data_IF_452872786687
#
_entry.id   IF_452872786687
#
_cell.length_a   1.000
_cell.length_b   1.000
_cell.length_c   1.000
_cell.angle_alpha   90.00
_cell.angle_beta   90.00
_cell.angle_gamma   90.00
#
_symmetry.space_group_name_H-M   'P 1'
#
loop_
_entity.id
_entity.type
_entity.pdbx_description
1 polymer ?
#
# COMPACT_ATOMS: atom_id res chain seq x y z
N UNK A 1 6.85 11.88 -3.82
CA UNK A 1 8.61 12.13 -3.71
C UNK A 1 9.77 10.88 -3.55
N UNK A 2 10.63 11.20 -4.31
CA UNK A 2 11.74 10.04 -4.74
C UNK A 2 12.91 10.61 -4.13
N UNK A 3 13.24 9.05 -3.42
CA UNK A 3 14.14 9.41 -2.50
C UNK A 3 15.45 8.56 -3.38
N UNK A 4 16.51 9.05 -3.50
CA UNK A 4 17.89 8.36 -4.66
C UNK A 4 18.98 8.07 -3.39
N UNK A 5 19.06 7.21 -2.80
CA UNK A 5 20.32 7.10 -1.94
C UNK A 5 21.86 5.84 -2.84
N UNK A 6 22.46 6.57 -2.44
CA UNK A 6 23.61 5.96 -3.05
C UNK A 6 24.62 5.80 -2.14
N UNK A 7 25.55 4.58 -2.61
CA UNK A 7 26.94 3.85 -1.96
C UNK A 7 28.15 4.21 -2.67
N UNK A 8 29.25 4.62 -1.84
CA UNK A 8 30.20 4.72 -2.62
C UNK A 8 31.62 4.06 -1.71
N UNK A 9 32.83 4.05 -2.76
CA UNK A 9 34.06 3.12 -2.13
C UNK A 9 34.83 3.98 -0.75
N UNK A 10 34.98 4.99 -1.15
CA UNK A 10 35.57 6.15 -0.31
C UNK A 10 34.57 7.43 0.41
N UNK A 11 34.34 7.70 1.38
CA UNK A 11 33.19 8.93 1.78
C UNK A 11 33.43 9.98 0.30
N UNK A 12 32.15 10.65 0.26
CA UNK A 12 31.97 11.14 -0.81
C UNK A 12 31.95 12.83 -0.51
N UNK A 13 32.64 13.65 -1.14
CA UNK A 13 32.76 14.82 -0.75
C UNK A 13 32.28 16.03 -2.03
N UNK A 14 31.88 14.90 -2.56
CA UNK A 14 31.10 15.71 -4.03
C UNK A 14 30.06 16.35 -4.42
N UNK A 15 29.19 16.60 -5.78
CA UNK A 15 28.03 17.11 -5.64
C UNK A 15 27.35 16.11 -6.39
N UNK A 16 26.31 16.21 -6.50
CA UNK A 16 24.77 15.32 -6.51
C UNK A 16 23.74 16.26 -7.08
N UNK A 17 23.19 16.51 -8.28
CA UNK A 17 22.21 16.72 -9.38
C UNK A 17 21.42 16.65 -10.34
N UNK A 18 20.91 16.98 -10.66
CA UNK A 18 19.68 16.82 -12.11
C UNK A 18 20.89 17.29 -13.31
N UNK A 19 20.78 16.37 -14.01
CA UNK A 19 21.38 16.23 -15.48
C UNK A 19 20.76 18.01 -16.12
N UNK A 20 21.36 19.13 -16.42
CA UNK A 20 20.78 20.35 -16.54
C UNK A 20 20.52 21.01 -15.24
N UNK A 21 20.55 20.87 -14.16
CA UNK A 21 19.84 21.81 -13.33
C UNK A 21 21.35 21.74 -11.84
N UNK A 22 22.71 22.12 -12.58
CA UNK A 22 23.56 21.43 -11.60
C UNK A 22 23.16 22.50 -11.01
N UNK A 23 22.76 24.08 -10.93
CA UNK A 23 23.10 24.87 -9.98
C UNK A 23 21.78 25.81 -9.58
N UNK A 24 20.56 25.07 -9.70
CA UNK A 24 19.04 24.87 -8.84
C UNK A 24 19.07 24.07 -7.70
N UNK A 25 19.24 24.77 -6.86
CA UNK A 25 19.68 24.38 -4.99
C UNK A 25 18.59 23.52 -4.88
N UNK A 26 17.48 23.23 -5.36
CA UNK A 26 16.09 22.30 -5.00
C UNK A 26 16.26 20.88 -6.07
N UNK A 27 17.52 21.11 -6.45
CA UNK A 27 17.85 19.64 -7.87
C UNK A 27 19.22 19.30 -7.85
N UNK A 28 19.79 19.87 -6.53
CA UNK A 28 21.26 19.92 -6.67
C UNK A 28 21.43 20.01 -4.97
N UNK A 29 22.80 19.36 -4.24
CA UNK A 29 22.90 19.06 -3.18
C UNK A 29 24.64 18.54 -3.19
N UNK A 30 25.26 19.36 -2.55
CA UNK A 30 26.85 19.76 -2.07
C UNK A 30 27.29 18.87 -1.09
N UNK A 31 28.31 17.75 -1.52
CA UNK A 31 28.42 17.30 0.03
C UNK A 31 29.85 17.80 0.53
N UNK A 32 30.53 18.61 0.21
CA UNK A 32 31.85 19.11 0.38
C UNK A 32 31.66 18.40 1.98
N UNK A 33 31.03 19.35 2.80
CA UNK A 33 31.35 18.92 4.35
C UNK A 33 31.46 17.37 4.58
N UNK A 34 30.96 16.43 3.95
CA UNK A 34 30.96 14.87 4.29
C UNK A 34 32.23 14.08 3.67
N UNK A 35 33.22 14.22 5.04
CA UNK A 35 34.30 13.32 5.19
C UNK A 35 34.43 12.08 5.57
N UNK A 36 33.34 11.22 6.11
CA UNK A 36 32.87 10.11 6.76
C UNK A 36 32.25 9.15 6.36
N UNK A 37 31.21 9.95 5.97
CA UNK A 37 29.93 9.05 4.93
C UNK A 37 30.24 8.57 3.30
N UNK A 38 30.11 7.24 3.14
CA UNK A 38 29.94 6.42 1.77
C UNK A 38 28.72 6.74 1.34
N UNK A 39 27.52 6.71 2.23
CA UNK A 39 26.58 6.76 2.18
C UNK A 39 25.74 8.14 2.02
N UNK A 40 24.93 8.67 1.21
CA UNK A 40 24.09 9.73 1.13
C UNK A 40 22.99 9.43 -0.03
N UNK A 41 21.54 10.44 0.25
CA UNK A 41 20.58 10.32 -0.40
C UNK A 41 20.51 12.17 -0.71
N UNK A 42 19.22 11.92 -1.45
CA UNK A 42 18.81 13.08 -2.37
C UNK A 42 17.63 12.38 -2.62
N UNK A 43 16.57 13.59 -2.13
CA UNK A 43 15.17 13.73 -2.47
C UNK A 43 14.88 14.91 -3.18
N UNK A 44 13.92 14.30 -4.31
CA UNK A 44 13.25 14.88 -5.64
C UNK A 44 11.21 14.65 -5.27
N UNK A 45 11.14 16.23 -5.50
CA UNK A 45 9.92 15.94 -5.57
C UNK A 45 8.92 15.99 -6.57
N UNK A 46 7.77 14.93 -7.02
CA UNK A 46 7.35 14.69 -8.32
C UNK A 46 6.97 15.98 -9.33
N UNK A 47 7.71 15.75 -10.24
CA UNK A 47 6.86 16.60 -10.92
C UNK A 47 8.54 17.53 -10.97
N UNK A 48 8.92 17.95 -10.13
CA UNK A 48 9.98 18.94 -9.85
C UNK A 48 11.18 18.23 -10.80
N UNK A 49 12.54 19.87 -11.23
CA UNK A 49 13.78 19.19 -11.74
C UNK A 49 13.69 18.62 -13.25
N UNK A 50 12.85 19.48 -14.14
CA UNK A 50 12.58 18.85 -15.34
C UNK A 50 12.46 17.35 -15.30
N UNK A 51 11.58 16.83 -14.69
CA UNK A 51 11.13 14.97 -14.43
C UNK A 51 10.69 15.02 -15.55
N UNK A 52 11.17 13.94 -16.41
CA UNK A 52 10.44 13.68 -17.86
C UNK A 52 9.46 12.60 -18.13
N UNK A 53 8.54 12.87 -17.96
CA UNK A 53 6.97 12.43 -17.97
C UNK A 53 6.59 11.81 -19.08
N UNK A 54 6.98 10.47 -19.31
CA UNK A 54 6.50 9.53 -20.81
C UNK A 54 5.13 8.97 -19.98
N UNK A 55 4.31 8.87 -21.06
CA UNK A 55 3.01 7.73 -20.84
C UNK A 55 3.82 6.32 -21.48
N UNK A 56 3.98 5.79 -21.31
CA UNK A 56 3.81 4.03 -21.27
C UNK A 56 2.64 3.14 -21.51
N UNK A 57 2.39 3.14 -22.67
CA UNK A 57 1.51 2.10 -23.62
C UNK A 57 1.95 0.51 -24.08
N UNK A 58 1.16 -0.59 -23.80
CA UNK A 58 1.40 -1.67 -24.19
C UNK A 58 1.37 -2.59 -22.79
N UNK A 59 1.96 -3.99 -22.74
CA UNK A 59 1.52 -4.53 -21.92
C UNK A 59 1.49 -3.94 -20.32
N UNK A 60 1.53 -3.05 -19.68
CA UNK A 60 1.75 -2.34 -18.93
C UNK A 60 1.39 -0.59 -19.24
N UNK A 61 0.33 -0.36 -18.99
CA UNK A 61 -0.35 0.83 -19.28
C UNK A 61 0.42 1.61 -17.56
N UNK A 62 0.87 3.30 -18.18
CA UNK A 62 1.77 3.80 -16.96
C UNK A 62 2.41 4.99 -17.37
N UNK A 63 2.57 6.13 -16.05
CA UNK A 63 3.43 7.10 -16.38
C UNK A 63 4.57 6.84 -16.33
N UNK A 64 5.78 6.86 -16.77
CA UNK A 64 6.75 6.38 -16.64
C UNK A 64 7.42 8.47 -16.62
N UNK A 65 7.97 8.38 -14.89
CA UNK A 65 8.77 9.46 -14.72
C UNK A 65 10.21 9.34 -14.93
N UNK A 66 11.10 9.55 -15.66
CA UNK A 66 12.29 9.74 -15.37
C UNK A 66 13.36 10.82 -15.40
N UNK A 67 14.33 10.93 -14.55
CA UNK A 67 15.15 11.89 -14.53
C UNK A 67 16.87 11.12 -14.93
N UNK A 68 18.00 11.97 -14.54
CA UNK A 68 19.17 11.83 -14.70
C UNK A 68 19.97 12.41 -13.93
N UNK A 69 19.95 11.81 -12.78
CA UNK A 69 20.95 12.32 -11.28
C UNK A 69 22.80 12.23 -12.69
N UNK A 70 23.48 13.11 -11.91
CA UNK A 70 25.15 13.24 -11.98
C UNK A 70 25.41 13.43 -10.80
N UNK A 71 26.17 12.13 -10.25
CA UNK A 71 27.42 11.92 -9.47
C UNK A 71 28.60 12.21 -9.52
N UNK A 72 29.34 13.81 -9.07
CA UNK A 72 30.18 14.40 -9.55
C UNK A 72 31.11 14.28 -8.54
N UNK A 73 32.59 13.65 -8.44
CA UNK A 73 33.28 13.56 -7.47
C UNK A 73 34.68 14.56 -7.10
N UNK A 74 34.09 16.20 -8.05
CA UNK A 74 34.31 17.41 -8.45
C UNK A 74 33.81 18.07 -7.92
N UNK A 75 33.47 19.06 -6.78
CA UNK A 75 32.53 20.08 -6.76
C UNK A 75 32.77 21.59 -7.92
N UNK A 76 32.93 20.95 -8.99
CA UNK A 76 32.67 22.40 -10.39
C UNK A 76 32.61 21.54 -11.59
N UNK A 77 33.85 20.85 -11.89
CA UNK A 77 34.29 19.96 -13.17
C UNK A 77 33.85 18.83 -13.10
N UNK A 78 33.38 18.50 -14.41
CA UNK A 78 32.96 16.73 -14.59
C UNK A 78 34.23 16.52 -14.83
N UNK A 79 34.35 14.98 -14.09
CA UNK A 79 35.68 14.30 -14.46
C UNK A 79 35.01 12.96 -14.87
N UNK A 80 36.38 11.97 -15.59
CA UNK A 80 36.18 10.72 -15.77
C UNK A 80 36.21 10.13 -14.35
N UNK A 81 36.18 10.09 -13.36
CA UNK A 81 35.38 9.33 -12.25
C UNK A 81 33.68 9.67 -12.07
N UNK A 82 33.02 10.61 -12.56
CA UNK A 82 31.77 10.92 -12.70
C UNK A 82 30.53 9.78 -13.33
N UNK A 83 29.49 10.04 -12.37
CA UNK A 83 28.39 9.14 -13.11
C UNK A 83 27.30 9.31 -13.44
N UNK A 84 26.52 9.37 -14.24
CA UNK A 84 25.22 9.45 -14.83
C UNK A 84 24.27 8.38 -14.51
N UNK A 85 23.69 8.46 -14.00
CA UNK A 85 22.44 7.64 -13.56
C UNK A 85 20.80 7.96 -14.21
N UNK A 86 19.94 6.98 -15.18
CA UNK A 86 18.95 7.74 -15.58
C UNK A 86 18.21 6.54 -14.44
N UNK A 87 17.36 7.44 -13.38
CA UNK A 87 16.73 6.89 -12.74
C UNK A 87 15.47 6.87 -13.26
N UNK A 88 14.74 5.90 -13.51
CA UNK A 88 12.98 5.88 -14.06
C UNK A 88 12.13 5.13 -12.89
N UNK A 89 10.90 5.65 -12.74
CA UNK A 89 9.96 5.24 -11.81
C UNK A 89 8.82 5.43 -12.44
N UNK A 90 8.39 4.30 -12.24
CA UNK A 90 6.92 3.34 -13.14
C UNK A 90 5.41 3.51 -12.13
N UNK A 91 4.68 4.13 -12.99
CA UNK A 91 3.11 4.27 -12.46
C UNK A 91 2.38 3.40 -13.16
N UNK A 92 2.20 2.28 -12.68
CA UNK A 92 0.20 1.39 -13.42
C UNK A 92 -0.22 2.71 -13.29
N UNK A 93 -1.44 2.73 -14.70
CA UNK A 93 -2.43 3.30 -14.48
C UNK A 93 -3.23 2.07 -14.22
N UNK A 94 -3.64 1.74 -13.58
CA UNK A 94 -5.18 0.70 -12.64
C UNK A 94 -6.17 1.54 -13.74
N UNK A 95 -6.56 0.93 -14.92
CA UNK A 95 -8.29 1.54 -16.06
C UNK A 95 -8.51 0.64 -16.47
N UNK A 96 -9.70 0.40 -16.90
CA UNK A 96 -10.72 -0.77 -17.65
C UNK A 96 -10.33 -0.87 -19.16
N UNK A 97 -10.37 -1.55 -19.63
CA UNK A 97 -10.47 -1.76 -21.50
C UNK A 97 -10.71 -0.68 -22.20
N UNK A 98 -10.36 -0.62 -23.52
CA UNK A 98 -10.12 -0.15 -24.90
C UNK A 98 -9.30 -0.30 -25.61
N UNK A 99 -9.34 -0.21 -26.76
CA UNK A 99 -8.68 -1.10 -28.32
C UNK A 99 -7.69 -0.02 -28.51
N UNK A 100 -6.52 -0.23 -28.95
CA UNK A 100 -5.91 0.89 -30.03
C UNK A 100 -4.09 0.38 -30.30
N UNK A 101 -3.75 0.29 -31.41
CA UNK A 101 -2.88 -0.49 -32.31
C UNK A 101 -1.73 0.21 -32.83
N UNK A 102 -0.58 0.20 -33.60
CA UNK A 102 0.40 -1.05 -32.82
C UNK A 102 1.83 -0.95 -33.65
N UNK A 103 3.06 -0.75 -33.01
CA UNK A 103 4.13 -1.18 -33.77
C UNK A 103 5.52 -1.28 -32.37
N UNK A 104 6.51 -2.26 -33.10
CA UNK A 104 7.19 -3.02 -32.21
C UNK A 104 9.13 -2.79 -32.61
N UNK A 105 9.86 -2.81 -31.86
CA UNK A 105 11.28 -3.03 -31.88
C UNK A 105 12.06 -3.83 -30.94
N UNK A 106 13.20 -4.55 -31.65
CA UNK A 106 13.75 -5.51 -31.01
C UNK A 106 14.03 -5.32 -29.63
N UNK A 107 14.03 -6.63 -28.93
CA UNK A 107 14.03 -7.19 -27.45
C UNK A 107 15.46 -7.75 -27.04
N UNK A 108 15.65 -6.97 -25.71
CA UNK A 108 16.73 -7.73 -24.92
C UNK A 108 16.29 -8.12 -23.25
N UNK A 109 17.02 -9.67 -23.03
CA UNK A 109 16.61 -10.68 -22.42
C UNK A 109 16.74 -9.42 -21.00
N UNK A 110 15.40 -8.82 -19.85
CA UNK A 110 15.75 -8.45 -18.80
C UNK A 110 15.78 -9.51 -17.54
N UNK A 111 16.53 -9.57 -16.76
CA UNK A 111 16.61 -9.83 -15.37
C UNK A 111 16.28 -9.16 -14.34
N UNK A 112 14.19 -8.77 -14.52
CA UNK A 112 13.78 -7.72 -13.48
C UNK A 112 13.58 -9.18 -12.13
N UNK A 113 14.39 -8.45 -11.46
CA UNK A 113 13.13 -8.91 -9.54
C UNK A 113 11.92 -8.22 -9.44
N UNK A 114 10.84 -8.97 -10.64
CA UNK A 114 9.74 -8.37 -10.45
C UNK A 114 8.98 -9.20 -9.14
N UNK A 115 9.23 -8.59 -7.85
CA UNK A 115 8.14 -9.00 -6.25
C UNK A 115 6.89 -8.36 -6.94
N UNK A 116 6.01 -9.54 -7.15
CA UNK A 116 4.29 -9.12 -7.89
C UNK A 116 4.00 -8.68 -6.25
N UNK A 117 3.07 -7.94 -6.67
CA UNK A 117 2.08 -7.44 -5.74
C UNK A 117 0.76 -8.49 -5.26
N UNK A 118 0.16 -8.60 -4.39
CA UNK A 118 -0.33 -9.50 -4.00
C UNK A 118 -1.81 -9.32 -4.32
N UNK A 119 -2.52 -10.10 -5.31
CA UNK A 119 -4.03 -9.88 -5.42
C UNK A 119 -4.48 -10.22 -4.44
N UNK A 120 -5.63 -8.84 -3.76
CA UNK A 120 -6.46 -9.21 -2.38
C UNK A 120 -7.74 -9.12 -3.01
N UNK A 121 -8.41 -10.08 -2.73
CA UNK A 121 -10.22 -9.92 -2.72
C UNK A 121 -10.76 -9.98 -1.68
N UNK A 122 -12.38 -9.40 -2.02
CA UNK A 122 -13.13 -8.98 -0.81
C UNK A 122 -14.25 -9.10 -1.02
N UNK A 123 -15.06 -10.46 -0.24
CA UNK A 123 -16.21 -10.85 -0.80
C UNK A 123 -17.16 -10.96 0.80
N UNK A 124 -18.27 -11.05 0.28
CA UNK A 124 -19.22 -12.03 1.26
C UNK A 124 -19.96 -13.09 1.27
N UNK A 125 -20.26 -14.01 1.55
CA UNK A 125 -20.69 -15.40 1.86
C UNK A 125 -22.19 -15.43 2.42
N UNK A 126 -22.56 -16.64 2.10
CA UNK A 126 -24.05 -16.61 2.63
C UNK A 126 -23.65 -18.06 3.44
N UNK A 127 -24.44 -18.78 4.84
CA UNK A 127 -24.26 -19.53 5.16
C UNK A 127 -22.69 -20.20 5.85
N UNK A 128 -22.08 -19.97 5.31
CA UNK A 128 -20.53 -19.79 5.99
C UNK A 128 -19.61 -19.51 5.07
N UNK A 129 -18.19 -18.95 5.78
CA UNK A 129 -17.21 -18.35 4.92
C UNK A 129 -16.83 -18.91 3.42
N UNK A 130 -17.02 -20.47 3.38
CA UNK A 130 -16.70 -20.91 2.08
C UNK A 130 -17.63 -21.27 1.28
N UNK A 131 -19.09 -20.01 1.61
CA UNK A 131 -20.33 -20.35 0.69
C UNK A 131 -20.62 -19.60 -0.32
N UNK A 132 -21.68 -19.44 -0.98
CA UNK A 132 -21.87 -18.91 -2.15
C UNK A 132 -21.98 -17.33 -2.01
N UNK A 133 -20.81 -16.52 -2.49
CA UNK A 133 -20.86 -15.59 -2.52
C UNK A 133 -22.34 -14.68 -2.69
N UNK A 134 -22.53 -13.84 -1.58
CA UNK A 134 -23.98 -13.38 -1.28
C UNK A 134 -23.72 -11.37 -1.93
N UNK A 135 -25.12 -11.54 -3.08
CA UNK A 135 -25.14 -10.24 -3.57
C UNK A 135 -26.27 -9.83 -2.79
N UNK A 136 -26.95 -10.43 -2.26
CA UNK A 136 -28.27 -10.03 -1.73
C UNK A 136 -28.25 -10.52 0.15
N UNK A 137 -28.97 -9.79 0.73
CA UNK A 137 -29.24 -10.87 1.97
C UNK A 137 -30.02 -9.75 2.94
N UNK A 138 -30.57 -11.17 3.76
CA UNK A 138 -31.74 -10.29 5.25
C UNK A 138 -31.03 -9.82 6.00
N UNK A 139 -32.05 -9.09 6.49
CA UNK A 139 -31.79 -8.66 8.20
C UNK A 139 -31.87 -9.64 9.05
N UNK A 140 -31.06 -10.07 10.12
CA UNK A 140 -31.09 -11.37 10.75
C UNK A 140 -30.79 -12.60 10.43
N UNK A 141 -30.01 -12.24 9.16
CA UNK A 141 -29.22 -13.50 8.23
C UNK A 141 -28.05 -13.91 8.79
N UNK A 142 -27.49 -15.19 8.93
CA UNK A 142 -25.99 -15.01 8.70
C UNK A 142 -24.97 -14.36 7.85
N UNK A 143 -23.98 -14.08 7.63
CA UNK A 143 -23.19 -13.72 6.53
C UNK A 143 -21.56 -13.53 7.12
N UNK A 144 -21.03 -13.81 6.06
CA UNK A 144 -19.51 -14.34 6.19
C UNK A 144 -18.96 -13.19 5.37
N UNK A 145 -18.02 -12.63 6.22
CA UNK A 145 -17.03 -11.18 5.50
C UNK A 145 -15.99 -11.98 5.49
N UNK A 146 -15.06 -11.90 4.07
CA UNK A 146 -14.07 -13.12 3.36
C UNK A 146 -12.76 -11.88 2.66
N UNK A 147 -11.70 -11.78 3.51
CA UNK A 147 -10.44 -11.24 3.08
C UNK A 147 -9.56 -12.66 2.59
N UNK A 148 -9.11 -12.78 1.27
CA UNK A 148 -8.40 -13.38 0.53
C UNK A 148 -6.86 -12.54 -0.13
N UNK A 149 -5.76 -13.16 0.04
CA UNK A 149 -4.95 -12.20 -0.63
C UNK A 149 -3.90 -13.54 -1.31
N UNK A 150 -3.53 -13.62 -2.32
CA UNK A 150 -3.09 -14.55 -3.35
C UNK A 150 -1.24 -14.24 -3.46
N UNK A 151 -0.88 -14.80 -2.16
CA UNK A 151 0.79 -14.51 -2.18
C UNK A 151 1.46 -15.79 -0.56
N UNK A 152 2.33 -16.24 -1.00
CA UNK A 152 2.38 -17.16 0.20
C UNK A 152 3.52 -16.49 0.81
N UNK A 153 4.21 -15.10 0.37
CA UNK A 153 5.52 -14.77 0.99
C UNK A 153 4.98 -13.46 1.88
N UNK A 154 3.47 -12.95 1.67
CA UNK A 154 3.26 -11.13 2.14
C UNK A 154 1.89 -12.23 3.27
N UNK A 155 1.70 -11.66 4.20
CA UNK A 155 0.43 -11.65 4.71
C UNK A 155 -0.33 -10.49 4.71
N UNK A 156 -1.59 -10.24 5.48
CA UNK A 156 -2.28 -8.87 5.59
C UNK A 156 -2.71 -8.92 6.68
N UNK A 157 -3.23 -7.55 7.10
CA UNK A 157 -4.10 -7.26 8.47
C UNK A 157 -5.22 -6.40 7.26
N UNK A 158 -6.55 -6.82 8.01
CA UNK A 158 -7.53 -5.75 7.68
C UNK A 158 -7.38 -4.33 7.93
N UNK A 159 -6.79 -3.37 8.00
CA UNK A 159 -6.59 -2.27 8.73
C UNK A 159 -7.99 -1.53 9.32
N UNK A 160 -8.37 -0.89 8.30
CA UNK A 160 -10.03 -0.27 8.16
C UNK A 160 -10.73 -0.83 7.55
N UNK A 161 -12.36 -0.93 8.11
CA UNK A 161 -13.29 -0.97 7.11
C UNK A 161 -14.42 -0.25 7.34
N UNK A 162 -15.32 0.07 6.28
CA UNK A 162 -16.63 1.36 6.60
C UNK A 162 -17.49 0.76 5.85
N UNK A 163 -19.19 0.69 6.51
CA UNK A 163 -20.47 0.93 5.48
C UNK A 163 -20.98 2.23 5.06
N UNK A 164 -21.48 2.45 3.64
CA UNK A 164 -21.90 3.20 3.56
C UNK A 164 -23.17 2.99 2.65
N UNK A 165 -24.50 4.09 3.00
CA UNK A 165 -25.47 3.77 2.07
C UNK A 165 -25.50 4.87 0.19
N UNK A 166 -24.39 5.10 -0.08
CA UNK A 166 -24.14 6.06 -1.06
C UNK A 166 -24.82 7.32 -1.25
N UNK A 167 -25.37 7.70 -0.40
CA UNK A 167 -26.11 8.82 -0.35
C UNK A 167 -25.67 9.86 0.66
N UNK A 168 -24.48 9.59 1.53
CA UNK A 168 -23.80 10.24 2.31
C UNK A 168 -23.41 9.82 3.69
N UNK A 169 -24.51 8.55 4.26
CA UNK A 169 -24.57 7.64 5.58
C UNK A 169 -23.33 7.14 5.59
N UNK A 170 -22.19 7.43 6.94
CA UNK A 170 -21.30 6.76 6.40
C UNK A 170 -21.14 5.87 8.04
N UNK A 171 -20.41 4.52 8.39
CA UNK A 171 -20.32 3.80 9.90
C UNK A 171 -19.37 3.18 9.57
N UNK A 172 -18.06 3.81 9.92
CA UNK A 172 -16.89 2.81 10.47
C UNK A 172 -17.29 1.89 11.40
N UNK A 173 -16.58 0.59 10.55
CA UNK A 173 -16.70 -0.48 11.46
C UNK A 173 -15.38 -1.39 12.31
N UNK A 174 -14.49 -1.01 11.71
CA UNK A 174 -12.90 -0.68 12.22
C UNK A 174 -11.88 0.07 12.45
N UNK A 175 -11.08 0.21 13.43
CA UNK A 175 -10.88 1.41 13.71
C UNK A 175 -9.62 1.81 12.77
N UNK A 176 -8.14 2.47 13.16
CA UNK A 176 -7.22 2.57 12.37
C UNK A 176 -6.29 0.82 13.02
N UNK A 177 -6.40 0.49 13.40
CA UNK A 177 -5.90 -0.61 14.19
C UNK A 177 -6.19 -2.25 13.76
N UNK A 178 -7.22 -2.08 13.27
CA UNK A 178 -7.84 -3.23 12.69
C UNK A 178 -8.97 -3.94 13.60
N UNK A 179 -9.33 -2.92 14.46
CA UNK A 179 -10.01 -3.82 16.06
C UNK A 179 -11.58 -3.03 15.61
N UNK A 180 -12.55 -3.65 16.07
CA UNK A 180 -13.65 -3.81 16.00
C UNK A 180 -14.17 -2.32 16.49
N UNK A 181 -15.23 -1.61 16.14
CA UNK A 181 -15.81 -0.58 17.17
C UNK A 181 -16.72 -0.96 17.49
N UNK A 182 -17.40 -1.34 17.22
CA UNK A 182 -18.97 -2.07 18.12
C UNK A 182 -19.20 -3.33 17.26
N UNK A 183 -18.43 -4.57 18.27
CA UNK A 183 -18.61 -5.85 18.15
C UNK A 183 -20.18 -6.33 17.62
N UNK A 184 -20.97 -5.59 17.92
CA UNK A 184 -22.43 -6.15 18.00
C UNK A 184 -22.66 -6.23 16.72
N UNK A 185 -22.43 -5.35 15.69
CA UNK A 185 -22.50 -4.81 14.35
C UNK A 185 -21.12 -5.83 13.62
N UNK A 186 -20.49 -5.83 14.25
CA UNK A 186 -18.69 -6.26 13.51
C UNK A 186 -18.28 -6.58 14.61
N UNK A 187 -17.77 -8.03 14.72
CA UNK A 187 -16.95 -8.41 15.84
C UNK A 187 -15.24 -8.26 15.07
N UNK A 188 -14.68 -8.72 16.39
CA UNK A 188 -13.20 -8.96 15.52
C UNK A 188 -13.27 -9.39 14.76
N UNK A 189 -11.71 -9.51 13.62
CA UNK A 189 -11.69 -10.55 12.41
C UNK A 189 -11.05 -11.38 12.96
N UNK A 190 -11.29 -12.48 12.61
CA UNK A 190 -10.10 -13.72 12.74
C UNK A 190 -9.31 -13.59 11.18
N UNK A 191 -7.79 -14.23 11.78
CA UNK A 191 -7.07 -14.46 10.30
C UNK A 191 -6.64 -15.95 10.57
N UNK A 192 -6.41 -16.85 9.46
CA UNK A 192 -6.07 -18.32 9.41
C UNK A 192 -4.87 -18.03 9.60
N UNK A 193 -4.16 -19.44 9.94
CA UNK A 193 -2.23 -19.24 10.08
C UNK A 193 -1.41 -18.70 9.70
N UNK A 194 -1.57 -18.77 8.09
CA UNK A 194 -1.17 -18.27 7.20
C UNK A 194 -1.10 -17.12 6.95
N UNK A 195 -1.69 -16.44 7.57
CA UNK A 195 -2.14 -14.64 6.99
C UNK A 195 -2.80 -14.49 5.66
N UNK A 196 -2.72 -15.14 4.94
CA UNK A 196 -3.71 -15.11 3.66
C UNK A 196 -4.61 -15.65 3.36
N UNK A 197 -5.77 -15.61 4.39
CA UNK A 197 -7.16 -15.19 4.44
C UNK A 197 -7.43 -14.61 6.08
N UNK A 198 -8.76 -13.74 6.32
CA UNK A 198 -9.50 -13.29 7.19
C UNK A 198 -10.71 -13.37 7.11
N UNK A 199 -11.17 -14.15 8.28
CA UNK A 199 -13.16 -14.44 8.31
C UNK A 199 -13.47 -13.10 9.28
N UNK A 200 -14.54 -12.77 9.33
CA UNK A 200 -15.78 -12.68 10.65
C UNK A 200 -17.30 -12.97 9.83
N UNK A 201 -17.66 -13.31 10.91
CA UNK A 201 -19.11 -13.75 11.04
C UNK A 201 -20.22 -12.35 11.65
N UNK A 202 -20.81 -11.68 10.76
CA UNK A 202 -21.86 -10.70 10.86
C UNK A 202 -23.32 -11.25 10.84
N UNK A 203 -24.26 -10.72 11.49
CA UNK A 203 -25.38 -10.41 11.20
C UNK A 203 -25.83 -9.66 10.32
N UNK A 204 -27.10 -9.49 9.12
CA UNK A 204 -27.39 -8.71 8.32
C UNK A 204 -27.88 -7.54 9.21
N UNK A 205 -27.72 -6.72 8.56
CA UNK A 205 -28.44 -5.54 8.82
C UNK A 205 -28.68 -4.14 7.56
N UNK A 206 -29.61 -3.29 7.90
CA UNK A 206 -29.71 -1.78 6.99
C UNK A 206 -29.52 -0.70 7.82
N UNK A 207 -29.34 0.72 7.03
CA UNK A 207 -29.90 1.56 7.54
C UNK A 207 -31.41 1.89 7.11
N UNK A 208 -32.09 3.00 8.06
CA UNK A 208 -33.73 2.55 8.06
C UNK A 208 -33.75 3.06 6.79
N UNK A 209 -33.07 3.71 5.92
CA UNK A 209 -33.93 4.50 4.93
C UNK A 209 -33.01 3.85 3.33
N UNK A 210 -32.57 2.91 3.30
CA UNK A 210 -32.14 2.08 2.19
C UNK A 210 -31.97 0.79 2.15
N UNK A 211 -31.69 -0.31 1.06
CA UNK A 211 -31.53 -1.44 1.04
C UNK A 211 -30.21 -1.85 0.48
N UNK A 212 -29.12 -1.04 0.09
CA UNK A 212 -27.95 -0.99 -0.40
C UNK A 212 -27.13 -0.75 0.77
N UNK A 213 -26.34 -1.13 1.12
CA UNK A 213 -24.90 -1.42 1.42
C UNK A 213 -23.90 -1.52 1.07
N UNK A 214 -23.08 -0.32 0.66
CA UNK A 214 -21.31 -0.08 -0.07
C UNK A 214 -20.51 -0.39 1.35
N UNK A 215 -19.68 -1.75 1.74
CA UNK A 215 -18.79 -2.01 2.38
C UNK A 215 -17.29 -1.40 1.71
N UNK A 216 -16.53 -0.71 2.21
CA UNK A 216 -15.04 -0.62 1.75
C UNK A 216 -13.76 -1.26 3.07
N UNK A 217 -13.35 -1.38 2.69
CA UNK A 217 -12.19 -1.96 3.72
C UNK A 217 -10.98 -1.58 2.61
N UNK A 218 -9.87 -1.51 3.56
CA UNK A 218 -8.24 -1.02 3.79
C UNK A 218 -7.13 -2.58 4.21
N UNK A 219 -6.92 -3.07 3.26
CA UNK A 219 -5.92 -3.80 3.97
C UNK A 219 -4.18 -3.58 3.83
N UNK A 220 -3.60 -3.80 4.96
CA UNK A 220 -2.29 -3.73 4.61
C UNK A 220 -1.30 -4.84 5.01
N UNK A 221 -0.19 -4.95 3.95
CA UNK A 221 0.50 -5.73 3.73
C UNK A 221 1.82 -5.82 4.32
N UNK A 222 2.31 -7.15 4.74
CA UNK A 222 3.35 -7.12 5.33
C UNK A 222 3.90 -8.53 5.04
N UNK A 223 5.82 -8.81 5.05
CA UNK A 223 6.61 -9.90 4.68
C UNK A 223 6.80 -10.85 6.07
N UNK A 224 5.85 -12.22 5.43
CA UNK A 224 6.38 -13.13 6.46
C UNK A 224 7.87 -13.79 6.58
N UNK A 225 8.64 -13.14 5.33
CA UNK A 225 10.11 -13.74 5.75
C UNK A 225 10.97 -12.51 6.34
N UNK A 226 10.53 -11.20 6.70
CA UNK A 226 10.97 -10.04 7.44
C UNK A 226 10.98 -10.17 8.48
N UNK A 227 9.50 -10.87 9.06
CA UNK A 227 8.90 -11.08 10.29
C UNK A 227 7.96 -9.30 10.38
N UNK A 228 7.83 -8.85 9.18
CA UNK A 228 6.87 -7.37 9.10
C UNK A 228 5.48 -7.73 9.63
N UNK A 229 4.74 -8.82 9.58
CA UNK A 229 3.92 -9.47 10.04
C UNK A 229 3.76 -9.66 11.93
N UNK A 230 4.87 -9.68 12.55
CA UNK A 230 4.79 -9.78 13.67
C UNK A 230 4.42 -8.75 14.72
N UNK A 231 3.37 -8.58 15.23
CA UNK A 231 2.37 -7.50 16.31
C UNK A 231 1.75 -6.91 15.64
N UNK A 232 2.10 -7.14 13.59
CA UNK A 232 0.30 -6.19 13.03
C UNK A 232 -0.24 -6.91 13.05
N UNK A 233 -0.03 -8.49 12.62
CA UNK A 233 -1.41 -9.48 12.53
C UNK A 233 -1.18 -10.63 13.13
N UNK A 234 -2.19 -11.24 13.94
CA UNK A 234 -3.98 -10.75 14.05
C UNK A 234 -3.37 -9.32 15.16
N UNK A 235 -4.40 -8.48 15.05
CA UNK A 235 -4.26 -6.81 15.82
C UNK A 235 -4.54 -7.38 17.31
N UNK A 236 -3.88 -6.73 18.35
CA UNK A 236 -3.97 -6.91 19.46
C UNK A 236 -5.56 -6.26 20.04
N UNK A 237 -6.75 -6.33 19.95
CA UNK A 237 -7.71 -5.82 20.42
C UNK A 237 -8.24 -5.94 22.31
N UNK A 238 -8.26 -4.70 22.59
CA UNK A 238 -8.64 -4.75 23.65
C UNK A 238 -10.06 -5.38 24.29
N UNK A 239 -10.31 -6.84 24.14
CA UNK A 239 -11.84 -7.00 24.74
C UNK A 239 -12.56 -6.31 25.42
N UNK A 240 -13.56 -5.30 24.61
CA UNK A 240 -13.95 -4.14 25.79
C UNK A 240 -15.29 -5.07 26.61
N UNK A 241 -14.62 -5.27 27.75
CA UNK A 241 -15.41 -6.58 28.54
C UNK A 241 -16.32 -5.39 29.88
N UNK A 242 -15.96 -4.25 29.51
CA UNK A 242 -16.65 -3.23 30.40
C UNK A 242 -18.20 -3.01 30.50
N UNK A 243 -18.51 -3.51 29.44
CA UNK A 243 -20.54 -3.85 29.00
C UNK A 243 -20.85 -4.73 30.05
N UNK A 244 -20.25 -6.30 30.71
CA UNK A 244 -20.70 -7.17 31.37
C UNK A 244 -20.74 -6.73 32.62
N UNK A 245 -19.59 -5.71 33.34
CA UNK A 245 -19.24 -5.87 34.75
C UNK A 245 -19.91 -4.55 35.18
N UNK A 246 -20.67 -3.76 34.52
CA UNK A 246 -21.84 -2.50 35.00
C UNK A 246 -23.63 -3.13 35.43
N UNK A 247 -23.87 -4.42 35.16
CA UNK A 247 -24.75 -5.59 35.57
C UNK A 247 -24.71 -6.09 36.57
N UNK A 248 -23.36 -7.00 36.80
CA UNK A 248 -23.11 -7.49 37.96
C UNK A 248 -23.23 -6.86 39.54
N UNK A 249 -23.02 -5.28 39.58
CA UNK A 249 -22.77 -5.19 40.64
C UNK A 249 -24.00 -4.65 41.34
N UNK A 250 -25.32 -4.13 40.79
CA UNK A 250 -26.48 -3.77 40.97
C UNK A 250 -27.22 -4.92 41.46
N UNK A 251 -27.28 -5.73 42.07
CA UNK A 251 -27.94 -6.48 42.27
C UNK A 251 -27.29 -7.36 43.40
N UNK A 252 -26.61 -6.55 44.91
CA UNK A 252 -26.36 -6.84 46.28
C UNK A 252 -26.13 -5.86 47.11
N UNK A 253 -27.13 -4.57 47.16
CA UNK A 253 -27.35 -3.95 48.75
C UNK A 253 -28.77 -3.68 48.61
#
# INVERSE_FOLDING_TARGET
>A
MVSLTFRTRKPFTGRVYVRGLADDDRCSRNFASNVDQNKFSMMIQNGDCTMQRQRVTGSLEGIMFSLTIVVSFHGTFVTRADRAYRCMCFFRNIKRLTSGVDMSSIGTTELMDAVQMPSCTYSIHAGSADGPPAVYGQVGEKIYHVWECDDDTQGFLVHSCFVNDGRGTRYDLLDLDGCAIDPIIQPDVQYDEDLKRAVVETWGYKFSDTSVLNYQCVVELCKKSAGECEGLTPPTCTSNNRIRRSIADNNSR
#
